data_IF_001882090536
#
_entry.id   IF_001882090536
#
_cell.length_a   1.000
_cell.length_b   1.000
_cell.length_c   1.000
_cell.angle_alpha   90.00
_cell.angle_beta   90.00
_cell.angle_gamma   90.00
#
_symmetry.space_group_name_H-M   'P 1'
#
loop_
_entity.id
_entity.type
_entity.pdbx_description
1 polymer ?
#
# COMPACT_ATOMS: atom_id res chain seq x y z
N UNK A 1 -22.63 9.00 -9.32
CA UNK A 1 -22.90 9.89 -10.24
C UNK A 1 -24.41 9.98 -10.63
N UNK A 2 -24.77 9.37 -11.56
CA UNK A 2 -26.32 8.79 -12.32
C UNK A 2 -27.53 9.57 -11.49
N UNK A 3 -27.77 9.34 -10.02
CA UNK A 3 -28.70 9.88 -9.21
C UNK A 3 -28.61 11.65 -8.96
N UNK A 4 -27.26 12.13 -9.24
CA UNK A 4 -27.03 13.49 -9.41
C UNK A 4 -27.37 14.21 -10.40
N UNK A 5 -27.01 13.62 -11.93
CA UNK A 5 -27.31 13.72 -13.28
C UNK A 5 -28.85 13.92 -13.07
N UNK A 6 -30.12 12.72 -12.56
CA UNK A 6 -31.45 12.51 -12.60
C UNK A 6 -32.01 13.65 -12.00
N UNK A 7 -31.34 13.99 -10.66
CA UNK A 7 -31.90 14.99 -10.15
C UNK A 7 -31.43 16.38 -10.32
N UNK A 8 -30.54 16.66 -11.31
CA UNK A 8 -30.35 18.05 -11.56
C UNK A 8 -31.26 18.29 -12.64
N UNK A 9 -31.36 17.54 -13.79
CA UNK A 9 -32.55 17.45 -14.77
C UNK A 9 -33.78 17.33 -14.68
N UNK A 10 -34.22 16.82 -13.60
CA UNK A 10 -35.51 16.90 -12.59
C UNK A 10 -35.70 18.26 -12.15
N UNK A 11 -34.89 19.10 -11.59
CA UNK A 11 -34.71 20.17 -10.87
C UNK A 11 -34.68 21.51 -12.15
N UNK A 12 -34.66 21.01 -13.26
CA UNK A 12 -34.63 22.14 -15.00
C UNK A 12 -33.03 22.59 -15.41
N UNK A 13 -32.04 21.57 -14.59
CA UNK A 13 -30.65 21.83 -15.28
C UNK A 13 -30.62 21.54 -16.80
N UNK A 14 -30.58 22.86 -17.96
CA UNK A 14 -30.84 22.93 -18.74
C UNK A 14 -28.74 22.04 -19.72
N UNK A 15 -28.26 22.28 -18.66
CA UNK A 15 -26.70 21.83 -18.96
C UNK A 15 -26.28 21.01 -18.75
N UNK A 16 -26.81 20.53 -17.99
CA UNK A 16 -26.71 18.49 -17.37
C UNK A 16 -27.66 18.22 -18.36
N UNK A 17 -28.45 18.39 -18.68
CA UNK A 17 -29.63 17.32 -19.88
C UNK A 17 -28.41 17.75 -21.27
N UNK A 18 -28.24 18.51 -21.14
CA UNK A 18 -27.67 18.58 -22.76
C UNK A 18 -26.23 17.38 -22.87
N UNK A 19 -25.55 17.79 -22.03
CA UNK A 19 -24.42 17.28 -21.56
C UNK A 19 -24.95 15.55 -21.35
N UNK A 20 -25.55 15.31 -21.10
CA UNK A 20 -26.38 13.41 -20.98
C UNK A 20 -26.68 13.25 -21.89
N UNK A 21 -27.35 14.37 -22.78
CA UNK A 21 -27.65 13.58 -23.87
C UNK A 21 -26.38 13.62 -25.30
N UNK A 22 -25.56 14.37 -25.62
CA UNK A 22 -24.35 14.67 -25.61
C UNK A 22 -23.11 12.96 -25.29
N UNK A 23 -22.98 12.90 -24.02
CA UNK A 23 -22.51 11.69 -23.75
C UNK A 23 -23.19 10.21 -24.19
N UNK A 24 -24.40 10.73 -24.01
CA UNK A 24 -25.24 9.04 -24.64
C UNK A 24 -25.36 9.12 -26.11
N UNK A 25 -25.52 10.05 -26.49
CA UNK A 25 -25.40 10.40 -27.89
C UNK A 25 -27.12 10.18 -28.83
N UNK A 26 -27.65 10.46 -28.00
CA UNK A 26 -29.31 10.59 -27.98
C UNK A 26 -29.62 12.03 -27.53
N UNK A 27 -30.16 12.85 -28.77
CA UNK A 27 -30.69 13.93 -28.31
C UNK A 27 -32.03 13.99 -28.11
N UNK A 28 -33.01 13.19 -27.82
CA UNK A 28 -34.01 12.99 -26.91
C UNK A 28 -34.30 12.59 -25.53
N UNK A 29 -33.06 11.92 -25.57
CA UNK A 29 -32.97 11.34 -23.93
C UNK A 29 -32.60 12.35 -23.30
N UNK A 30 -33.65 12.15 -21.68
CA UNK A 30 -34.44 12.90 -20.83
C UNK A 30 -33.84 11.69 -19.77
N UNK A 31 -32.89 11.82 -18.68
CA UNK A 31 -32.37 10.62 -17.90
C UNK A 31 -33.49 10.61 -16.52
N UNK A 32 -34.68 10.07 -16.32
CA UNK A 32 -35.45 9.49 -15.42
C UNK A 32 -34.16 9.15 -14.39
N UNK A 33 -33.91 7.80 -15.03
CA UNK A 33 -33.69 6.43 -13.97
C UNK A 33 -32.24 6.28 -14.01
N UNK A 34 -31.63 6.77 -12.55
CA UNK A 34 -29.94 6.51 -12.65
C UNK A 34 -29.66 5.07 -13.19
N UNK A 35 -30.56 3.71 -12.95
CA UNK A 35 -29.78 2.61 -13.53
C UNK A 35 -29.62 2.83 -15.10
N UNK A 36 -30.42 3.20 -15.66
CA UNK A 36 -30.94 3.32 -17.28
C UNK A 36 -29.41 4.25 -17.66
N UNK A 37 -29.41 5.58 -16.83
CA UNK A 37 -28.23 6.50 -17.27
C UNK A 37 -26.92 5.70 -16.89
N UNK A 38 -26.76 4.62 -15.65
CA UNK A 38 -25.83 4.03 -15.35
C UNK A 38 -25.37 2.82 -16.72
N UNK A 39 -26.62 2.20 -17.19
CA UNK A 39 -25.83 1.18 -17.80
C UNK A 39 -25.82 1.42 -19.70
N UNK A 40 -25.62 3.03 -20.13
CA UNK A 40 -25.24 3.36 -20.88
C UNK A 40 -23.74 4.55 -20.79
N UNK A 41 -23.19 4.07 -19.86
CA UNK A 41 -22.10 5.17 -19.64
C UNK A 41 -21.32 4.71 -18.78
N UNK A 42 -21.44 3.23 -18.18
CA UNK A 42 -20.93 2.50 -17.02
C UNK A 42 -20.58 1.20 -17.33
N UNK A 43 -19.53 0.86 -18.25
CA UNK A 43 -19.21 -0.62 -18.05
C UNK A 43 -18.51 -1.15 -17.11
N UNK A 44 -18.74 -2.26 -16.51
CA UNK A 44 -18.01 -3.31 -15.27
C UNK A 44 -18.01 -4.57 -15.85
N UNK A 45 -16.16 -4.77 -15.59
CA UNK A 45 -15.93 -6.09 -16.31
C UNK A 45 -15.60 -6.84 -14.94
N UNK A 46 -15.51 -8.02 -14.77
CA UNK A 46 -14.99 -8.99 -13.83
C UNK A 46 -14.13 -10.01 -14.65
N UNK A 47 -13.24 -10.33 -14.31
CA UNK A 47 -11.98 -10.86 -15.29
C UNK A 47 -11.48 -11.46 -13.85
N UNK A 48 -12.16 -13.13 -13.86
CA UNK A 48 -12.03 -14.12 -13.56
C UNK A 48 -10.55 -15.14 -13.97
N UNK A 49 -9.83 -15.88 -13.05
CA UNK A 49 -8.88 -16.96 -13.46
C UNK A 49 -9.55 -17.94 -12.86
N UNK A 50 -8.74 -18.99 -13.13
CA UNK A 50 -8.99 -20.95 -12.06
C UNK A 50 -8.72 -20.81 -11.03
N UNK A 51 -8.38 -19.74 -10.16
CA UNK A 51 -7.98 -19.25 -9.11
C UNK A 51 -9.30 -18.73 -8.62
N UNK A 52 -10.29 -18.14 -9.10
CA UNK A 52 -11.14 -16.93 -8.32
C UNK A 52 -12.58 -17.79 -8.46
N UNK A 53 -13.35 -17.34 -6.82
CA UNK A 53 -14.24 -17.97 -6.33
C UNK A 53 -15.64 -17.90 -7.14
N UNK A 54 -16.68 -18.49 -6.98
CA UNK A 54 -17.95 -17.90 -7.64
C UNK A 54 -18.51 -17.05 -6.86
N UNK A 55 -18.10 -17.20 -5.67
CA UNK A 55 -18.84 -16.22 -4.36
C UNK A 55 -18.43 -14.33 -4.99
N UNK A 56 -16.79 -13.70 -5.40
CA UNK A 56 -16.46 -12.79 -5.88
C UNK A 56 -17.29 -12.66 -7.08
N UNK A 57 -17.26 -13.60 -8.10
CA UNK A 57 -17.99 -13.58 -9.01
C UNK A 57 -19.53 -12.78 -9.16
N UNK A 58 -20.24 -13.81 -8.78
CA UNK A 58 -21.31 -13.07 -8.17
C UNK A 58 -21.87 -12.19 -7.26
N UNK A 59 -20.93 -11.63 -6.45
CA UNK A 59 -21.05 -10.14 -5.96
C UNK A 59 -20.66 -9.29 -6.40
N UNK A 60 -20.13 -9.32 -7.50
CA UNK A 60 -19.72 -8.40 -8.58
C UNK A 60 -20.99 -8.09 -9.93
N UNK A 61 -21.07 -9.32 -10.34
CA UNK A 61 -22.58 -9.11 -10.54
C UNK A 61 -23.58 -8.62 -9.84
N UNK A 62 -23.64 -8.96 -9.14
CA UNK A 62 -24.94 -8.76 -7.94
C UNK A 62 -25.05 -6.57 -8.30
N UNK A 63 -24.22 -6.62 -7.44
CA UNK A 63 -24.02 -5.05 -7.76
C UNK A 63 -23.65 -4.43 -9.27
N UNK A 64 -23.31 -4.95 -9.96
CA UNK A 64 -23.45 -4.34 -11.26
C UNK A 64 -25.05 -4.39 -11.26
N UNK A 65 -25.86 -4.89 -10.97
CA UNK A 65 -27.29 -5.38 -11.04
C UNK A 65 -28.08 -4.07 -10.37
N UNK A 66 -27.99 -4.03 -9.34
CA UNK A 66 -28.16 -3.06 -7.91
C UNK A 66 -27.41 -1.13 -8.58
N UNK A 67 -26.46 -1.09 -9.41
CA UNK A 67 -25.86 0.27 -10.12
C UNK A 67 -26.73 0.56 -11.25
N UNK A 68 -26.68 -0.88 -11.97
CA UNK A 68 -27.48 -0.60 -13.34
C UNK A 68 -26.28 -0.34 -14.48
N UNK A 69 -25.22 -0.93 -14.06
CA UNK A 69 -24.31 -0.84 -14.98
C UNK A 69 -24.53 -1.74 -15.71
N UNK A 70 -23.82 -1.83 -17.67
CA UNK A 70 -22.99 -2.78 -18.45
C UNK A 70 -22.37 -3.72 -17.89
N UNK A 71 -22.53 -5.02 -17.87
CA UNK A 71 -21.71 -5.86 -16.95
C UNK A 71 -20.91 -6.96 -18.19
N UNK A 72 -19.63 -7.41 -17.83
CA UNK A 72 -19.15 -8.58 -18.33
C UNK A 72 -18.40 -9.27 -17.43
N UNK A 73 -18.12 -10.24 -17.59
CA UNK A 73 -17.82 -11.58 -17.11
C UNK A 73 -16.85 -12.50 -17.97
N UNK A 74 -15.51 -12.20 -18.01
CA UNK A 74 -14.34 -12.90 -19.04
C UNK A 74 -13.62 -13.95 -18.16
N UNK A 75 -12.83 -14.82 -18.56
CA UNK A 75 -11.65 -15.76 -18.02
C UNK A 75 -10.34 -15.18 -18.89
N UNK A 76 -9.31 -14.92 -18.24
CA UNK A 76 -8.21 -14.78 -18.46
C UNK A 76 -7.34 -16.04 -18.53
N UNK A 77 -7.59 -17.28 -18.30
CA UNK A 77 -6.71 -18.52 -18.02
C UNK A 77 -6.02 -18.64 -19.32
N UNK A 78 -6.92 -18.38 -20.36
CA UNK A 78 -6.64 -19.14 -22.07
C UNK A 78 -5.21 -17.88 -22.54
N UNK A 79 -5.37 -16.60 -22.26
CA UNK A 79 -3.88 -16.15 -22.15
C UNK A 79 -2.89 -15.99 -21.22
N UNK A 80 -3.34 -15.71 -20.06
CA UNK A 80 -2.15 -16.28 -18.83
C UNK A 80 -1.14 -17.82 -19.75
N UNK A 81 -2.20 -18.74 -19.81
CA UNK A 81 -1.34 -19.87 -20.72
C UNK A 81 -0.72 -19.47 -21.75
N UNK A 82 -1.26 -18.68 -22.84
CA UNK A 82 -0.38 -18.52 -24.02
C UNK A 82 1.04 -17.63 -23.20
N UNK A 83 0.99 -16.80 -22.38
CA UNK A 83 2.31 -15.90 -22.05
C UNK A 83 3.27 -17.01 -21.18
N UNK A 84 2.43 -18.05 -20.63
CA UNK A 84 3.46 -19.15 -19.80
C UNK A 84 4.00 -20.25 -21.37
N UNK A 85 3.35 -20.29 -22.24
CA UNK A 85 3.69 -21.10 -23.31
C UNK A 85 5.39 -20.64 -23.77
N UNK A 86 4.95 -19.31 -24.11
CA UNK A 86 6.29 -18.39 -24.42
C UNK A 86 6.98 -18.48 -23.89
N UNK A 87 7.13 -18.17 -22.90
CA UNK A 87 8.32 -18.21 -21.37
C UNK A 87 8.90 -19.78 -21.83
N UNK A 88 7.73 -20.78 -21.41
CA UNK A 88 8.56 -21.60 -21.11
C UNK A 88 8.72 -22.61 -22.98
N UNK A 89 8.67 -21.92 -23.73
CA UNK A 89 9.15 -22.41 -25.05
C UNK A 89 10.60 -21.93 -25.03
N UNK A 90 10.80 -20.99 -24.45
CA UNK A 90 12.19 -20.14 -24.88
C UNK A 90 13.61 -20.62 -23.60
N UNK A 91 12.87 -20.88 -22.61
CA UNK A 91 13.63 -20.88 -20.98
C UNK A 91 13.55 -22.39 -20.58
N UNK A 92 13.07 -23.46 -21.43
CA UNK A 92 13.05 -24.39 -20.90
C UNK A 92 12.46 -24.85 -19.27
N UNK A 93 11.45 -23.60 -19.09
CA UNK A 93 11.36 -23.79 -17.62
C UNK A 93 10.21 -23.53 -17.54
N UNK A 94 9.26 -23.88 -16.68
CA UNK A 94 7.56 -23.63 -16.36
C UNK A 94 7.87 -22.82 -14.52
N UNK A 95 7.28 -21.39 -14.71
CA UNK A 95 6.76 -20.91 -13.23
C UNK A 95 5.94 -22.00 -12.26
N UNK A 96 6.04 -21.93 -10.94
CA UNK A 96 5.32 -22.61 -10.29
C UNK A 96 4.22 -22.05 -9.07
N UNK A 97 3.22 -21.87 -8.90
CA UNK A 97 2.44 -21.37 -7.77
C UNK A 97 3.20 -21.91 -6.18
N UNK A 98 3.13 -21.23 -5.00
CA UNK A 98 4.23 -22.01 -4.00
C UNK A 98 3.06 -23.17 -3.52
N UNK A 99 1.97 -22.74 -3.60
CA UNK A 99 1.09 -24.15 -3.21
C UNK A 99 1.62 -25.53 -4.04
N UNK A 100 2.31 -25.21 -5.21
CA UNK A 100 2.44 -26.20 -6.21
C UNK A 100 4.11 -26.60 -5.95
N UNK A 101 4.93 -26.17 -5.23
CA UNK A 101 6.52 -26.20 -4.89
C UNK A 101 7.31 -25.28 -5.14
N UNK A 102 6.40 -23.94 -5.87
CA UNK A 102 7.61 -23.30 -6.37
C UNK A 102 8.05 -22.08 -5.81
N UNK A 103 8.76 -20.94 -6.07
CA UNK A 103 9.64 -20.46 -5.15
C UNK A 103 8.67 -18.93 -5.42
N UNK A 104 9.24 -18.43 -4.20
CA UNK A 104 8.23 -16.82 -3.84
C UNK A 104 8.47 -16.20 -5.16
N UNK A 105 9.52 -16.44 -6.10
CA UNK A 105 9.68 -15.50 -6.80
C UNK A 105 8.83 -16.01 -8.35
N UNK A 106 8.80 -17.60 -8.43
CA UNK A 106 7.79 -17.62 -9.45
C UNK A 106 6.55 -17.08 -8.85
N UNK A 107 6.12 -17.51 -7.42
CA UNK A 107 4.78 -17.23 -7.04
C UNK A 107 4.23 -15.64 -7.16
N UNK A 108 5.21 -15.17 -7.08
CA UNK A 108 4.72 -13.21 -7.41
C UNK A 108 5.01 -13.02 -8.79
N UNK A 109 5.45 -14.10 -9.75
CA UNK A 109 5.71 -13.59 -10.66
C UNK A 109 4.40 -14.05 -11.91
N UNK A 110 3.70 -15.10 -10.96
CA UNK A 110 2.44 -15.71 -11.76
C UNK A 110 1.22 -15.00 -11.72
N UNK A 111 1.29 -14.07 -10.16
CA UNK A 111 0.14 -12.81 -9.54
C UNK A 111 0.30 -12.05 -10.13
N UNK A 112 1.57 -11.22 -10.82
CA UNK A 112 1.75 -10.00 -11.10
C UNK A 112 1.25 -10.55 -12.86
N UNK A 113 1.29 -11.46 -13.70
CA UNK A 113 1.17 -11.60 -15.21
C UNK A 113 -0.20 -11.49 -15.20
N UNK A 114 -0.88 -12.00 -13.89
CA UNK A 114 -2.74 -12.57 -14.01
C UNK A 114 -2.82 -10.67 -13.55
N UNK A 115 -2.32 -10.09 -13.08
CA UNK A 115 -2.81 -8.96 -12.61
C UNK A 115 -2.07 -7.70 -13.53
N UNK A 116 -1.42 -7.98 -14.40
CA UNK A 116 -1.53 -6.78 -15.95
C UNK A 116 -1.83 -7.40 -16.82
N UNK A 117 -2.11 -8.52 -17.60
CA UNK A 117 -3.54 -9.65 -18.58
C UNK A 117 -4.66 -8.56 -17.79
N UNK A 118 -5.28 -8.21 -17.10
CA UNK A 118 -6.58 -7.72 -16.58
C UNK A 118 -6.36 -6.16 -16.94
N UNK A 119 -5.28 -5.49 -17.06
CA UNK A 119 -4.78 -4.08 -17.53
C UNK A 119 -4.99 -4.09 -18.66
N UNK A 120 -3.87 -4.41 -19.84
CA UNK A 120 -4.10 -4.59 -20.87
C UNK A 120 -5.73 -5.09 -21.73
N UNK A 121 -6.43 -6.25 -20.87
CA UNK A 121 -8.08 -6.17 -21.35
C UNK A 121 -8.69 -5.16 -21.24
N UNK A 122 -8.79 -4.85 -19.89
CA UNK A 122 -9.63 -3.78 -19.73
C UNK A 122 -9.15 -2.23 -20.87
N UNK A 123 -8.42 -1.53 -21.00
CA UNK A 123 -7.92 -0.89 -21.95
C UNK A 123 -8.34 -1.76 -23.83
N UNK A 124 -8.60 -3.18 -23.99
CA UNK A 124 -9.20 -3.27 -24.96
C UNK A 124 -10.47 -3.02 -24.98
N UNK A 125 -11.01 -3.40 -23.94
CA UNK A 125 -12.43 -2.94 -23.68
C UNK A 125 -13.05 -1.31 -23.60
N UNK A 126 -12.32 -0.68 -23.19
CA UNK A 126 -12.34 0.10 -22.89
C UNK A 126 -12.31 1.18 -24.47
N UNK A 127 -11.72 0.81 -25.49
CA UNK A 127 -11.69 1.23 -27.00
C UNK A 127 -12.55 0.60 -27.70
N UNK A 128 -13.24 -0.53 -27.59
CA UNK A 128 -14.30 -1.25 -28.65
C UNK A 128 -15.54 -1.33 -27.88
N UNK A 129 -15.36 -1.53 -26.70
CA UNK A 129 -16.71 -2.18 -26.07
C UNK A 129 -17.42 -1.36 -26.41
N UNK A 130 -17.75 0.08 -26.80
CA UNK A 130 -18.66 0.63 -27.15
C UNK A 130 -18.97 0.65 -28.79
N UNK A 131 -18.14 0.30 -29.31
CA UNK A 131 -18.35 0.10 -30.89
C UNK A 131 -19.02 -1.26 -30.96
N UNK A 132 -18.64 -2.59 -30.25
CA UNK A 132 -19.12 -3.40 -29.97
C UNK A 132 -21.09 -3.20 -30.20
N UNK A 133 -20.86 -1.94 -29.43
CA UNK A 133 -22.49 -1.53 -28.70
C UNK A 133 -23.07 -0.39 -29.95
N UNK A 134 -22.42 -0.23 -30.98
CA UNK A 134 -22.85 0.49 -32.21
C UNK A 134 -23.13 1.94 -31.94
N UNK A 135 -21.67 2.09 -31.17
CA UNK A 135 -21.42 3.57 -30.87
C UNK A 135 -19.91 3.96 -31.08
N UNK A 136 -19.45 4.61 -31.63
CA UNK A 136 -18.59 5.33 -32.03
C UNK A 136 -17.68 5.89 -30.94
N UNK A 137 -17.63 5.49 -29.78
CA UNK A 137 -17.13 6.44 -28.66
C UNK A 137 -16.07 5.60 -27.67
N UNK A 138 -14.88 6.16 -27.17
CA UNK A 138 -14.45 5.35 -26.11
C UNK A 138 -14.82 5.41 -24.74
N UNK A 139 -14.02 4.73 -23.68
CA UNK A 139 -14.21 4.93 -22.27
C UNK A 139 -13.09 5.42 -21.48
N UNK A 140 -13.46 5.73 -20.82
CA UNK A 140 -12.10 6.56 -19.22
C UNK A 140 -12.00 4.65 -18.85
N UNK A 141 -11.05 4.09 -18.69
CA UNK A 141 -10.82 3.03 -17.46
C UNK A 141 -10.41 4.09 -16.00
N UNK A 142 -11.04 3.26 -14.98
CA UNK A 142 -11.35 3.85 -13.43
C UNK A 142 -10.53 2.73 -13.03
N UNK A 143 -9.78 3.23 -12.41
CA UNK A 143 -8.17 2.76 -11.11
C UNK A 143 -9.56 2.27 -9.97
N UNK A 144 -9.15 1.72 -8.98
CA UNK A 144 -9.34 1.20 -7.72
C UNK A 144 -8.10 1.15 -6.50
N UNK A 145 -7.46 1.31 -6.92
CA UNK A 145 -6.32 2.07 -5.23
C UNK A 145 -6.56 3.11 -4.59
N UNK A 146 -6.48 2.52 -3.22
CA UNK A 146 -6.92 3.78 -2.35
C UNK A 146 -5.72 4.07 -1.57
N UNK A 147 -5.50 5.09 -0.95
CA UNK A 147 -4.83 5.75 -0.47
C UNK A 147 -3.62 4.96 0.21
N UNK A 148 -4.08 4.02 1.31
CA UNK A 148 -3.12 3.38 2.11
C UNK A 148 -2.80 2.28 1.31
N UNK A 149 -2.89 1.44 0.40
CA UNK A 149 -1.92 0.78 -0.62
C UNK A 149 -1.09 1.28 -1.05
N UNK A 150 -1.32 2.43 -2.17
CA UNK A 150 -0.81 3.48 -2.69
C UNK A 150 0.44 3.72 -2.02
N UNK A 151 0.13 4.27 -0.09
CA UNK A 151 1.47 4.45 0.32
C UNK A 151 2.75 3.59 0.97
N UNK A 152 1.84 2.48 0.94
CA UNK A 152 2.64 1.12 0.66
C UNK A 152 2.93 0.86 0.07
N UNK A 153 2.50 0.89 -1.12
CA UNK A 153 2.81 0.58 -2.50
C UNK A 153 2.74 -1.57 -2.72
N UNK A 154 1.43 -1.52 -2.28
CA UNK A 154 0.29 -2.92 -1.97
C UNK A 154 -0.11 -2.79 -3.80
N UNK A 155 0.49 -3.17 -4.65
CA UNK A 155 -0.25 -2.96 -5.68
C UNK A 155 1.17 -3.86 -6.45
N UNK A 156 0.15 -4.26 -8.25
CA UNK A 156 1.33 -4.68 -9.37
C UNK A 156 1.78 -3.42 -9.81
N UNK A 157 3.12 -3.06 -10.17
CA UNK A 157 3.07 -2.09 -11.46
C UNK A 157 2.90 -2.24 -12.45
N UNK A 158 1.83 -1.55 -13.27
CA UNK A 158 1.10 -1.78 -14.79
C UNK A 158 0.40 -2.94 -14.13
N UNK A 159 -0.39 -3.26 -13.14
CA UNK A 159 -1.50 -3.86 -12.89
C UNK A 159 -2.71 -2.41 -13.44
N UNK A 160 -4.51 -3.20 -12.86
CA UNK A 160 -5.85 -2.38 -12.79
C UNK A 160 -5.62 -1.06 -11.76
N UNK A 161 -4.00 -1.02 -11.09
CA UNK A 161 -3.90 0.02 -10.55
C UNK A 161 -3.66 1.27 -11.26
N UNK A 162 -3.20 1.16 -12.44
CA UNK A 162 -2.93 1.89 -13.72
C UNK A 162 -3.86 1.73 -14.51
N UNK A 163 -4.32 2.95 -14.78
CA UNK A 163 -5.69 3.37 -15.62
C UNK A 163 -5.84 5.09 -16.34
N UNK A 164 -6.58 5.34 -16.30
CA UNK A 164 -6.29 6.80 -16.49
C UNK A 164 -6.96 8.03 -15.82
N UNK A 165 -8.18 7.46 -14.60
CA UNK A 165 -8.33 8.18 -13.16
C UNK A 165 -8.42 6.92 -12.32
N UNK A 166 -8.16 7.96 -11.04
CA UNK A 166 -8.63 6.98 -10.13
C UNK A 166 -9.65 7.99 -8.95
N UNK A 167 -10.68 7.74 -9.41
CA UNK A 167 -11.95 8.55 -7.98
C UNK A 167 -11.55 8.12 -6.29
N UNK A 168 -11.19 7.06 -5.53
CA UNK A 168 -10.99 6.56 -4.95
C UNK A 168 -9.35 6.49 -4.08
N UNK A 169 -8.20 7.24 -4.91
CA UNK A 169 -7.06 7.27 -4.93
C UNK A 169 -6.46 7.65 -3.61
N UNK A 170 -7.42 8.72 -3.20
CA UNK A 170 -6.92 9.72 -2.28
C UNK A 170 -7.80 9.54 -1.13
N UNK A 171 -8.60 8.12 -0.77
CA UNK A 171 -9.47 7.84 0.21
C UNK A 171 -8.62 6.88 0.99
N UNK A 172 -9.09 7.09 2.51
CA UNK A 172 -8.08 5.70 3.49
C UNK A 172 -9.27 4.68 3.11
N UNK A 173 -8.90 3.39 3.34
CA UNK A 173 -9.29 2.06 3.12
C UNK A 173 -10.58 2.05 4.34
N UNK A 174 -10.26 2.68 5.74
CA UNK A 174 -11.71 3.06 6.54
C UNK A 174 -12.57 3.75 6.24
N UNK A 175 -12.58 5.07 5.53
CA UNK A 175 -13.52 5.76 4.85
C UNK A 175 -14.08 4.74 3.82
N UNK A 176 -13.17 4.43 3.07
CA UNK A 176 -14.13 3.41 2.12
C UNK A 176 -14.89 2.45 2.16
N UNK A 177 -14.68 1.98 3.32
CA UNK A 177 -16.00 1.17 3.96
C UNK A 177 -16.90 2.07 4.77
N UNK A 178 -16.56 2.75 5.22
CA UNK A 178 -17.84 3.53 5.58
C UNK A 178 -18.69 3.97 4.74
N UNK A 179 -18.23 4.77 3.46
CA UNK A 179 -19.04 5.18 2.42
C UNK A 179 -19.86 3.95 1.46
N UNK A 180 -19.19 2.89 1.72
CA UNK A 180 -20.07 0.84 1.14
C UNK A 180 -21.03 1.49 2.02
N UNK A 181 -21.31 1.56 3.52
CA UNK A 181 -21.97 1.48 4.20
C UNK A 181 -23.46 2.37 4.14
N UNK A 182 -22.57 3.82 3.99
CA UNK A 182 -23.77 4.76 3.65
C UNK A 182 -24.29 4.47 1.85
N UNK A 183 -24.00 3.91 1.39
CA UNK A 183 -24.46 3.68 -0.31
C UNK A 183 -25.35 2.41 0.15
N UNK A 184 -25.26 1.60 1.12
CA UNK A 184 -26.52 0.36 1.22
C UNK A 184 -27.38 1.59 1.44
N UNK A 185 -27.71 2.15 2.95
CA UNK A 185 -28.79 3.02 3.73
C UNK A 185 -29.00 4.28 2.41
N UNK A 186 -28.47 4.88 1.92
CA UNK A 186 -28.78 5.65 0.99
C UNK A 186 -29.31 5.29 -0.67
N UNK A 187 -28.44 4.64 -1.07
CA UNK A 187 -28.71 4.27 -2.37
C UNK A 187 -29.33 2.70 -2.49
N UNK A 188 -29.62 1.88 -1.19
CA UNK A 188 -30.15 0.20 -1.63
C UNK A 188 -30.02 -0.63 -2.16
N UNK A 189 -28.33 -0.15 -2.38
CA UNK A 189 -27.60 -1.49 -2.98
C UNK A 189 -26.93 -2.76 -2.06
N UNK A 190 -27.76 -3.34 -2.00
CA UNK A 190 -28.09 -4.60 -0.62
C UNK A 190 -26.78 -5.27 -1.02
N UNK A 191 -26.49 -5.70 -2.39
CA UNK A 191 -25.08 -6.28 -2.82
C UNK A 191 -24.08 -6.21 -2.03
N UNK A 192 -24.01 -4.98 -1.62
CA UNK A 192 -22.46 -3.71 -0.57
C UNK A 192 -22.11 -4.89 0.84
N UNK A 193 -23.81 -5.30 1.27
CA UNK A 193 -23.54 -6.13 2.56
C UNK A 193 -22.72 -7.00 2.37
N UNK A 194 -22.85 -8.12 1.18
CA UNK A 194 -22.01 -9.29 1.03
C UNK A 194 -20.97 -8.97 0.68
N UNK A 195 -20.43 -8.07 -0.07
CA UNK A 195 -19.03 -7.43 -0.06
C UNK A 195 -18.47 -7.05 1.26
N UNK A 196 -19.17 -6.58 1.64
CA UNK A 196 -18.12 -5.64 3.42
C UNK A 196 -18.44 -7.25 4.40
N UNK A 197 -19.17 -8.02 3.98
CA UNK A 197 -18.98 -9.76 5.15
C UNK A 197 -17.91 -10.02 4.43
N UNK A 198 -17.33 -10.13 2.94
CA UNK A 198 -16.43 -10.85 2.79
C UNK A 198 -14.90 -11.08 2.82
N UNK A 199 -14.28 -11.89 3.23
CA UNK A 199 -12.46 -11.59 3.35
C UNK A 199 -12.18 -10.98 2.52
N UNK A 200 -11.11 -9.80 3.06
CA UNK A 200 -10.42 -8.96 1.75
C UNK A 200 -9.24 -9.81 1.37
N UNK A 201 -9.37 -10.96 0.42
CA UNK A 201 -8.12 -11.94 -0.37
C UNK A 201 -8.27 -11.08 -1.38
N UNK A 202 -6.72 -11.75 -2.14
CA UNK A 202 -6.38 -11.84 -3.81
C UNK A 202 -6.49 -12.55 -4.04
N UNK A 203 -7.66 -13.26 -4.64
CA UNK A 203 -7.72 -14.81 -5.18
C UNK A 203 -6.70 -14.98 -7.04
N UNK A 204 -5.54 -14.85 -6.84
CA UNK A 204 -4.60 -14.72 -7.37
C UNK A 204 -3.89 -16.09 -7.50
N UNK A 205 -3.74 -16.80 -6.10
CA UNK A 205 -3.09 -18.27 -6.17
C UNK A 205 -4.21 -19.06 -5.77
N UNK A 206 -4.10 -20.76 -6.21
CA UNK A 206 -4.57 -21.83 -6.15
C UNK A 206 -5.04 -21.56 -4.91
N UNK A 207 -6.90 -22.35 -4.59
CA UNK A 207 -7.45 -21.87 -3.17
C UNK A 207 -6.66 -23.02 -2.58
N UNK A 208 -6.79 -23.01 -1.15
CA UNK A 208 -6.46 -24.31 -0.65
C UNK A 208 -7.86 -24.45 0.17
N UNK A 209 -8.56 -25.87 -0.15
CA UNK A 209 -9.37 -26.31 0.25
C UNK A 209 -10.82 -25.11 0.38
N UNK A 210 -10.74 -24.18 -1.42
CA UNK A 210 -11.70 -23.33 -1.97
C UNK A 210 -11.37 -22.20 -1.20
N UNK A 211 -10.74 -21.90 0.10
CA UNK A 211 -10.49 -20.86 0.90
C UNK A 211 -9.24 -20.01 0.07
N UNK A 212 -8.89 -18.66 -0.01
CA UNK A 212 -7.71 -18.10 0.06
C UNK A 212 -6.66 -17.95 1.35
N UNK A 213 -5.47 -18.14 0.79
CA UNK A 213 -4.28 -18.68 2.28
C UNK A 213 -4.52 -17.31 2.96
N UNK A 214 -4.24 -16.31 2.53
CA UNK A 214 -4.23 -14.55 3.58
C UNK A 214 -4.75 -14.00 3.26
N UNK A 215 -4.83 -12.67 3.83
CA UNK A 215 -5.63 -11.74 4.16
C UNK A 215 -4.69 -10.45 3.76
N UNK A 216 -4.76 -9.45 3.00
CA UNK A 216 -4.26 -8.04 2.72
C UNK A 216 -3.60 -7.67 3.94
N UNK A 217 -4.06 -7.52 4.92
CA UNK A 217 -3.03 -7.18 5.91
C UNK A 217 -2.39 -7.31 6.41
N UNK A 218 -2.38 -9.41 6.73
CA UNK A 218 -1.74 -10.13 7.07
C UNK A 218 -0.40 -10.43 5.83
N UNK A 219 -0.69 -10.44 4.40
CA UNK A 219 0.64 -10.13 3.52
C UNK A 219 1.17 -8.89 3.01
N UNK A 220 0.60 -7.73 4.11
CA UNK A 220 1.33 -6.41 4.07
C UNK A 220 2.15 -6.54 5.42
N UNK A 221 1.96 -7.12 6.13
CA UNK A 221 2.39 -7.21 7.70
C UNK A 221 2.03 -5.96 8.67
N UNK A 222 0.83 -5.36 8.58
CA UNK A 222 0.21 -4.45 8.82
C UNK A 222 -0.68 -4.17 8.83
N UNK A 223 -1.65 -3.15 9.83
CA UNK A 223 -3.02 -3.95 9.18
C UNK A 223 -3.42 -1.91 9.00
N UNK A 224 -4.75 -1.90 8.19
CA UNK A 224 -4.87 -0.62 7.48
C UNK A 224 -5.61 0.99 8.88
N UNK A 225 -5.45 0.47 9.62
CA UNK A 225 -5.27 1.17 10.90
C UNK A 225 -4.14 1.94 11.29
N UNK A 226 -3.18 1.32 11.26
CA UNK A 226 -1.29 1.32 11.42
C UNK A 226 -1.28 1.55 10.17
N UNK A 227 -1.56 1.83 8.89
CA UNK A 227 -0.65 2.47 7.74
C UNK A 227 -1.49 3.60 7.73
N UNK A 228 -2.61 3.90 7.92
CA UNK A 228 -3.33 5.46 8.41
C UNK A 228 -2.33 6.15 8.99
N UNK A 229 -2.28 5.46 10.55
CA UNK A 229 -1.58 6.25 11.32
C UNK A 229 0.00 6.92 10.84
N UNK A 230 0.93 5.60 10.64
CA UNK A 230 2.30 6.08 9.56
C UNK A 230 1.63 7.07 8.44
N UNK A 231 0.43 6.70 7.64
CA UNK A 231 0.53 7.77 6.77
C UNK A 231 0.53 9.42 7.25
N UNK A 232 -0.76 9.36 8.65
CA UNK A 232 -0.44 10.69 9.34
C UNK A 232 0.79 11.66 9.73
N UNK A 233 1.59 10.42 10.27
CA UNK A 233 2.71 10.58 11.13
C UNK A 233 3.43 11.24 10.25
N UNK A 234 4.04 10.35 8.86
CA UNK A 234 4.74 10.72 7.58
C UNK A 234 4.53 11.90 7.22
N UNK A 235 3.39 12.11 6.57
CA UNK A 235 3.07 13.54 5.81
C UNK A 235 2.62 14.69 6.73
N UNK A 236 1.69 14.36 7.92
CA UNK A 236 1.43 15.63 8.03
C UNK A 236 1.94 16.37 9.45
N UNK A 237 2.63 15.02 10.61
CA UNK A 237 3.57 15.46 11.08
C UNK A 237 5.07 15.43 10.81
N UNK A 238 5.45 15.33 9.32
CA UNK A 238 6.66 15.34 9.06
C UNK A 238 7.55 14.17 9.58
N UNK A 239 6.80 13.14 10.31
CA UNK A 239 8.03 12.21 10.89
C UNK A 239 8.86 11.30 9.91
N UNK A 240 10.03 11.48 10.28
CA UNK A 240 11.07 10.64 9.51
C UNK A 240 11.16 8.96 10.42
N UNK A 241 11.66 7.98 10.22
CA UNK A 241 11.46 6.58 10.64
C UNK A 241 11.89 6.73 12.35
N UNK A 242 13.14 7.80 12.67
CA UNK A 242 13.07 7.50 14.38
C UNK A 242 11.91 8.31 15.02
N UNK A 243 11.53 9.77 14.38
CA UNK A 243 10.56 10.28 14.99
C UNK A 243 9.38 10.12 14.82
N UNK A 244 8.68 8.95 14.25
CA UNK A 244 7.42 8.20 14.18
C UNK A 244 7.92 7.18 15.23
N UNK A 245 8.80 6.45 15.23
CA UNK A 245 9.73 5.65 16.15
C UNK A 245 8.89 5.99 18.17
N UNK A 246 9.76 7.25 17.96
CA UNK A 246 9.53 7.98 19.25
C UNK A 246 8.25 8.53 19.63
N UNK A 247 7.62 8.90 18.49
CA UNK A 247 6.02 9.14 18.74
C UNK A 247 5.01 8.19 19.40
N UNK A 248 5.33 6.82 18.51
CA UNK A 248 4.37 5.61 18.53
C UNK A 248 4.96 4.86 19.76
N UNK A 249 5.77 5.19 20.16
CA UNK A 249 6.26 4.65 21.74
C UNK A 249 5.16 5.43 22.54
N UNK A 250 5.13 6.49 22.39
CA UNK A 250 4.15 7.16 23.77
C UNK A 250 2.88 7.34 22.90
N UNK A 251 1.92 7.22 21.99
CA UNK A 251 0.95 6.73 21.43
C UNK A 251 0.62 5.22 21.88
N UNK A 252 1.72 3.98 21.92
CA UNK A 252 0.89 2.92 21.88
C UNK A 252 1.93 2.59 22.74
N UNK A 253 1.70 2.90 23.66
CA UNK A 253 3.00 2.59 25.10
C UNK A 253 1.78 1.78 25.78
N UNK A 254 1.04 1.49 25.85
CA UNK A 254 -0.27 0.57 26.94
C UNK A 254 -0.61 -0.89 26.15
N UNK A 255 -0.37 -0.77 24.29
CA UNK A 255 -0.33 -1.59 23.76
C UNK A 255 0.68 -2.40 23.23
N UNK A 256 1.89 -1.94 23.44
CA UNK A 256 2.99 -2.26 22.41
C UNK A 256 4.32 -2.09 23.06
N UNK A 257 5.25 -3.02 23.61
CA UNK A 257 6.87 -2.82 24.00
C UNK A 257 7.66 -1.75 22.63
N UNK A 258 8.49 -1.50 23.32
CA UNK A 258 9.42 -0.20 22.32
C UNK A 258 9.84 -1.13 21.42
N UNK A 259 10.33 -1.95 21.22
CA UNK A 259 10.94 -3.56 20.64
C UNK A 259 10.13 -3.77 19.09
N UNK A 260 8.66 -3.67 19.76
CA UNK A 260 7.77 -4.32 18.57
C UNK A 260 7.45 -2.77 17.98
N UNK A 261 7.32 -1.58 18.28
CA UNK A 261 6.96 -0.49 17.68
C UNK A 261 8.22 -0.23 17.12
N UNK A 262 9.51 -0.46 17.30
CA UNK A 262 10.32 -0.53 16.39
C UNK A 262 10.56 -1.37 14.98
N UNK A 263 10.03 -2.88 15.28
CA UNK A 263 10.03 -3.84 14.10
C UNK A 263 8.63 -3.17 13.12
N UNK A 264 7.26 -2.12 13.29
CA UNK A 264 6.71 -2.17 12.80
C UNK A 264 7.08 -0.37 12.24
N UNK A 265 7.91 -0.04 12.54
CA UNK A 265 8.21 1.16 12.02
C UNK A 265 9.20 0.92 10.95
N UNK A 266 10.35 -0.05 11.28
CA UNK A 266 11.11 -0.55 10.28
C UNK A 266 10.50 -1.07 9.05
N UNK A 267 9.75 -1.92 9.19
CA UNK A 267 8.77 -2.86 8.63
C UNK A 267 8.71 -1.34 6.83
N UNK A 268 7.76 -0.69 8.02
CA UNK A 268 6.56 0.67 7.13
C UNK A 268 7.83 1.23 6.13
N UNK A 269 8.91 1.76 6.69
CA UNK A 269 9.98 2.22 6.08
C UNK A 269 10.65 1.45 5.00
N UNK A 270 10.67 0.52 5.14
CA UNK A 270 11.62 -0.66 4.37
C UNK A 270 10.44 -0.70 2.93
N UNK A 271 9.31 -1.21 3.40
CA UNK A 271 8.44 -1.42 2.09
C UNK A 271 7.65 -0.25 1.35
N UNK A 272 7.67 0.62 2.05
CA UNK A 272 8.02 2.34 1.45
C UNK A 272 8.95 3.08 0.73
N UNK A 273 9.85 2.48 1.10
CA UNK A 273 11.25 2.78 0.40
C UNK A 273 11.34 2.29 -1.09
N UNK A 274 11.14 0.62 -0.53
CA UNK A 274 11.23 -0.58 -1.76
C UNK A 274 10.32 -0.07 -3.07
N UNK A 275 8.99 -0.10 -2.35
CA UNK A 275 7.58 0.86 -3.55
C UNK A 275 7.51 1.81 -3.58
N UNK A 276 8.47 2.75 -3.46
CA UNK A 276 7.89 4.47 -3.90
C UNK A 276 8.00 4.57 -5.41
N UNK A 277 8.92 3.69 -6.24
CA UNK A 277 9.12 3.71 -7.72
C UNK A 277 7.29 3.52 -8.49
N UNK A 278 6.96 2.67 -7.65
CA UNK A 278 5.26 2.36 -8.28
C UNK A 278 4.62 3.62 -8.41
N UNK A 279 4.95 4.73 -7.07
CA UNK A 279 4.19 6.07 -6.81
C UNK A 279 4.63 7.12 -8.39
N UNK A 280 5.61 6.86 -8.58
CA UNK A 280 6.05 7.76 -9.82
C UNK A 280 5.26 7.48 -11.35
N UNK A 281 4.55 6.51 -11.23
CA UNK A 281 3.63 5.92 -12.51
C UNK A 281 2.12 5.56 -12.15
N UNK A 282 1.86 5.94 -10.94
CA UNK A 282 0.26 5.68 -10.48
C UNK A 282 -0.69 6.70 -10.81
N UNK A 283 -1.80 6.02 -11.63
CA UNK A 283 -3.04 6.70 -12.06
C UNK A 283 -3.43 8.32 -10.93
N UNK A 284 -3.30 9.20 -12.00
CA UNK A 284 -3.66 10.40 -11.01
C UNK A 284 -5.02 10.14 -10.39
N UNK A 285 -5.23 10.56 -9.15
CA UNK A 285 -6.06 10.48 -8.04
C UNK A 285 -6.86 11.45 -7.63
N UNK A 286 -8.04 11.07 -7.31
CA UNK A 286 -9.47 12.55 -6.90
C UNK A 286 -8.23 12.89 -5.44
N UNK A 287 -8.15 14.35 -5.00
CA UNK A 287 -7.29 14.54 -3.91
C UNK A 287 -8.50 14.51 -2.56
N UNK A 288 -8.17 13.99 -1.61
CA UNK A 288 -9.07 14.04 -0.64
C UNK A 288 -8.43 13.94 0.89
N UNK A 289 -7.68 13.05 1.11
CA UNK A 289 -6.84 12.79 2.81
C UNK A 289 -5.25 13.99 2.56
N UNK A 290 -5.22 14.14 3.17
CA UNK A 290 -4.33 15.24 3.33
C UNK A 290 -2.74 14.47 3.91
N UNK A 291 -2.84 12.82 3.54
CA UNK A 291 -1.73 11.99 3.52
C UNK A 291 -1.03 11.58 2.46
N UNK A 292 -1.82 11.75 1.32
CA UNK A 292 -1.80 11.21 -0.20
C UNK A 292 -0.32 10.71 -0.28
N UNK A 293 0.02 9.96 -0.73
CA UNK A 293 0.94 9.80 -1.35
C UNK A 293 1.86 10.04 -2.98
N UNK A 294 0.70 10.88 -3.63
CA UNK A 294 0.69 11.49 -4.96
C UNK A 294 2.08 12.10 -4.88
N UNK A 295 3.05 11.47 -5.87
CA UNK A 295 4.24 11.91 -6.38
C UNK A 295 4.28 13.29 -7.61
N UNK A 296 2.97 13.36 -8.27
CA UNK A 296 2.89 14.52 -9.11
C UNK A 296 3.07 16.08 -8.77
N UNK A 297 2.30 16.11 -7.60
CA UNK A 297 1.90 17.42 -6.88
C UNK A 297 2.11 16.97 -5.58
N UNK A 298 1.52 16.78 -4.95
CA UNK A 298 1.44 16.48 -3.32
C UNK A 298 2.45 15.92 -2.60
N UNK A 299 3.12 15.09 -2.78
CA UNK A 299 4.36 14.61 -1.92
C UNK A 299 5.42 14.49 -3.09
N UNK A 300 6.37 15.78 -3.06
CA UNK A 300 7.40 15.17 -3.86
C UNK A 300 8.02 14.47 -3.19
N UNK A 301 8.53 13.44 -3.72
CA UNK A 301 10.18 12.43 -3.20
C UNK A 301 10.99 11.54 -3.52
N UNK A 302 12.19 11.53 -3.27
CA UNK A 302 13.09 10.36 -3.71
C UNK A 302 12.10 9.15 -4.11
N UNK A 303 12.31 8.42 -5.01
CA UNK A 303 12.08 6.92 -5.51
C UNK A 303 13.09 6.26 -5.41
N UNK A 304 14.34 6.61 -5.66
CA UNK A 304 15.74 5.46 -5.36
C UNK A 304 16.42 6.37 -3.85
N UNK A 305 15.43 5.41 -3.39
CA UNK A 305 16.07 5.50 -1.44
C UNK A 305 17.55 4.21 -1.08
N UNK A 306 18.17 4.57 -0.09
CA UNK A 306 18.69 3.53 0.50
C UNK A 306 17.80 2.41 1.49
N UNK A 307 17.07 1.73 0.99
CA UNK A 307 16.08 0.95 1.51
C UNK A 307 16.68 0.39 2.83
N UNK A 308 17.72 0.40 3.75
CA UNK A 308 17.95 -0.02 4.72
C UNK A 308 18.29 1.01 5.76
N UNK A 309 18.14 1.81 5.62
CA UNK A 309 17.82 3.25 6.36
C UNK A 309 18.91 3.39 7.60
N UNK A 310 19.59 2.71 6.98
CA UNK A 310 21.69 2.40 7.76
C UNK A 310 21.18 3.14 8.78
N UNK A 311 21.34 4.65 9.06
CA UNK A 311 21.51 5.70 10.27
C UNK A 311 20.59 5.46 11.03
N UNK A 312 19.41 6.04 10.06
CA UNK A 312 17.81 6.10 11.18
C UNK A 312 17.51 4.97 11.91
N UNK A 313 17.50 3.37 11.65
CA UNK A 313 17.33 2.25 12.07
C UNK A 313 18.34 1.98 13.51
N UNK A 314 19.69 2.40 13.32
CA UNK A 314 20.29 2.49 14.03
C UNK A 314 20.19 3.65 15.40
N UNK A 315 19.56 4.42 15.55
CA UNK A 315 19.33 5.62 16.14
C UNK A 315 17.82 4.65 17.06
N UNK A 316 17.32 4.21 16.08
CA UNK A 316 15.79 3.10 16.77
C UNK A 316 16.38 2.00 17.88
N UNK A 317 17.25 1.35 17.11
CA UNK A 317 18.08 0.11 18.26
C UNK A 317 18.65 0.33 19.35
N UNK A 318 19.69 2.03 19.11
CA UNK A 318 19.84 2.62 20.67
C UNK A 318 18.83 2.69 21.39
N UNK A 319 17.87 3.65 21.05
CA UNK A 319 16.74 4.33 21.70
C UNK A 319 15.89 3.05 22.35
N UNK A 320 15.51 1.89 21.61
CA UNK A 320 15.39 0.61 22.20
C UNK A 320 15.95 0.05 23.38
N UNK A 321 17.24 -0.36 23.38
CA UNK A 321 17.99 -0.48 24.12
C UNK A 321 17.80 0.02 25.56
N UNK A 322 17.85 1.44 25.40
CA UNK A 322 17.97 2.40 26.29
C UNK A 322 16.28 2.09 27.11
N UNK A 323 15.09 1.90 26.50
CA UNK A 323 13.93 1.68 26.95
C UNK A 323 13.65 0.27 26.88
N UNK A 324 13.99 -0.74 27.10
CA UNK A 324 13.93 -2.10 27.07
C UNK A 324 15.10 -2.88 28.55
N UNK A 325 16.24 -1.52 29.05
CA UNK A 325 17.05 -1.59 30.10
C UNK A 325 16.12 -1.78 31.39
N UNK A 326 15.97 -2.58 31.68
CA UNK A 326 15.09 -2.10 33.17
C UNK A 326 15.74 -1.08 33.60
N UNK A 327 14.68 -0.41 34.58
CA UNK A 327 14.86 1.27 34.86
C UNK A 327 15.64 0.42 36.54
N UNK A 328 17.11 0.27 36.58
CA UNK A 328 17.83 0.19 37.38
C UNK A 328 17.57 1.60 38.33
N UNK A 329 16.63 1.24 39.05
CA UNK A 329 16.34 2.49 40.21
C UNK A 329 17.50 2.27 41.04
N UNK A 330 18.23 3.66 41.27
CA UNK A 330 19.18 3.27 42.16
C UNK A 330 18.52 2.57 43.03
N UNK A 331 19.50 1.83 43.95
CA UNK A 331 19.29 1.00 45.00
C UNK A 331 20.21 2.29 46.17
N UNK A 332 19.10 3.35 46.89
CA UNK A 332 20.12 3.94 47.86
C UNK A 332 19.98 2.56 48.94
N UNK A 333 21.64 2.48 49.16
CA UNK A 333 22.02 1.74 49.83
C UNK A 333 21.99 2.75 51.48
N UNK A 334 21.05 2.77 51.88
CA UNK A 334 20.72 3.57 53.17
C UNK A 334 22.00 2.81 53.95
N UNK A 335 23.16 3.76 53.80
CA UNK A 335 24.56 3.13 55.02
C UNK A 335 24.11 3.76 55.97
N UNK A 336 23.45 2.94 57.12
CA UNK A 336 23.76 3.53 58.27
C UNK A 336 25.02 3.92 59.18
N UNK A 337 25.01 4.68 59.72
CA UNK A 337 26.54 4.93 60.18
C UNK A 337 26.48 4.61 61.80
N UNK A 338 26.90 3.58 61.66
CA UNK A 338 28.01 3.52 63.12
C UNK A 338 27.33 4.57 64.32
N UNK A 339 26.81 3.46 65.55
CA UNK A 339 27.30 3.94 66.86
C UNK A 339 26.91 2.75 67.95
N UNK A 340 28.22 2.71 67.99
CA UNK A 340 28.54 2.38 69.61
C UNK A 340 28.01 1.62 70.72
N UNK A 341 29.11 0.46 71.52
CA UNK A 341 29.10 0.42 72.61
C UNK A 341 28.92 -1.41 72.78
N UNK A 342 29.71 -2.03 73.30
CA UNK A 342 29.73 -3.35 73.76
C UNK A 342 29.12 -3.67 75.10
N UNK A 343 29.06 -4.23 75.38
CA UNK A 343 30.49 -5.61 76.02
C UNK A 343 29.92 -7.00 75.96
N UNK A 344 30.66 -8.12 75.61
CA UNK A 344 31.06 -9.54 76.60
C UNK A 344 29.76 -10.07 76.47
N UNK A 345 30.00 -11.76 76.15
CA UNK A 345 30.14 -12.96 76.57
C UNK A 345 30.71 -13.72 75.79
N UNK A 346 32.04 -14.84 76.63
CA UNK A 346 32.02 -16.16 75.63
C UNK A 346 31.37 -17.40 75.98
N UNK A 347 31.67 -18.55 75.03
CA UNK A 347 31.65 -20.09 75.60
C UNK A 347 31.90 -20.75 74.49
N UNK A 348 32.45 -21.77 73.95
CA UNK A 348 33.15 -22.36 72.77
C UNK A 348 32.24 -23.91 72.67
N UNK A 349 32.10 -24.98 72.31
CA UNK A 349 33.29 -25.79 70.75
C UNK A 349 33.24 -26.06 69.91
N UNK A 350 33.20 -26.69 69.04
CA UNK A 350 32.82 -27.13 67.96
C UNK A 350 32.67 -28.31 67.40
N UNK A 351 31.75 -28.71 66.65
CA UNK A 351 32.22 -30.73 66.14
C UNK A 351 31.99 -30.83 64.60
N UNK A 352 32.95 -31.55 64.29
CA UNK A 352 32.98 -32.00 63.19
C UNK A 352 32.10 -33.15 62.21
N UNK A 353 32.37 -33.39 61.04
CA UNK A 353 32.08 -34.39 60.39
C UNK A 353 30.42 -34.90 60.23
N UNK A 354 30.07 -34.85 58.42
CA UNK A 354 30.62 -36.14 57.76
C UNK A 354 29.95 -36.06 56.66
N UNK A 355 30.67 -36.24 55.51
CA UNK A 355 30.74 -37.38 54.04
C UNK A 355 28.93 -37.27 53.64
N UNK A 356 29.14 -37.27 52.13
CA UNK A 356 28.96 -37.72 51.22
C UNK A 356 28.69 -37.23 49.67
N UNK A 357 29.54 -37.88 48.88
CA UNK A 357 29.63 -38.04 47.68
C UNK A 357 28.89 -37.99 46.41
N UNK A 358 28.85 -37.18 45.34
CA UNK A 358 29.03 -37.80 43.89
C UNK A 358 28.86 -36.60 42.70
N UNK A 359 29.65 -36.09 42.72
CA UNK A 359 30.01 -36.82 40.96
C UNK A 359 29.45 -36.21 39.91
N UNK A 360 29.10 -35.33 39.01
CA UNK A 360 30.21 -35.41 37.46
C UNK A 360 30.31 -33.87 36.94
N UNK A 361 31.62 -34.00 36.60
CA UNK A 361 31.56 -32.87 35.81
C UNK A 361 31.41 -32.93 34.38
N UNK A 362 31.15 -32.15 33.20
CA UNK A 362 31.46 -32.41 31.80
C UNK A 362 31.05 -31.48 31.09
N UNK A 363 32.51 -30.67 30.39
CA UNK A 363 32.60 -29.19 29.94
C UNK A 363 32.87 -29.93 28.79
N UNK A 364 32.32 -29.45 27.55
CA UNK A 364 33.22 -29.59 26.50
C UNK A 364 32.00 -29.32 25.04
N UNK A 365 32.07 -28.26 24.31
CA UNK A 365 33.37 -27.76 23.53
C UNK A 365 33.36 -27.24 22.01
N UNK A 366 32.88 -26.11 22.12
CA UNK A 366 32.80 -25.18 21.17
C UNK A 366 33.24 -25.72 19.87
N UNK A 367 32.69 -25.85 18.15
CA UNK A 367 33.05 -25.58 17.07
C UNK A 367 32.14 -26.00 15.98
N UNK A 368 31.43 -24.75 15.65
CA UNK A 368 31.08 -24.37 14.49
C UNK A 368 32.07 -23.41 13.48
N UNK A 369 32.59 -24.43 12.33
CA UNK A 369 33.09 -24.13 11.00
C UNK A 369 32.42 -23.32 10.36
N UNK A 370 32.34 -22.35 9.82
CA UNK A 370 31.68 -21.36 9.23
C UNK A 370 33.02 -21.91 7.66
N UNK A 371 31.71 -22.70 6.75
CA UNK A 371 32.62 -22.12 5.55
C UNK A 371 32.10 -21.50 4.67
N UNK A 372 32.90 -20.40 4.50
CA UNK A 372 32.75 -19.38 3.44
C UNK A 372 33.40 -20.04 1.93
N UNK A 373 32.37 -20.06 0.89
CA UNK A 373 33.25 -20.21 -0.49
C UNK A 373 32.88 -19.04 -1.29
N UNK A 374 34.33 -18.82 -1.63
CA UNK A 374 34.67 -17.43 -2.91
C UNK A 374 34.31 -17.43 -3.61
N UNK A 375 33.90 -16.75 -4.87
CA UNK A 375 33.75 -17.26 -6.61
C UNK A 375 34.73 -16.74 -6.69
N UNK A 376 35.40 -17.18 -6.98
CA UNK A 376 36.80 -16.81 -8.15
C UNK A 376 36.21 -16.56 -9.72
N UNK A 377 36.66 -15.61 -10.44
CA UNK A 377 36.50 -15.08 -11.82
C UNK A 377 37.73 -15.44 -12.47
N UNK A 378 37.63 -16.25 -13.62
CA UNK A 378 37.91 -16.57 -15.21
C UNK A 378 37.40 -17.81 -15.77
N UNK A 379 37.31 -17.33 -17.07
CA UNK A 379 38.24 -16.61 -18.10
C UNK A 379 37.53 -16.69 -19.38
N UNK A 380 38.09 -15.68 -20.44
CA UNK A 380 37.86 -15.19 -21.32
C UNK A 380 37.82 -16.74 -22.36
N UNK A 381 37.00 -16.50 -23.77
CA UNK A 381 37.06 -17.62 -24.76
C UNK A 381 36.44 -16.81 -26.14
N UNK A 382 36.98 -16.01 -27.09
CA UNK A 382 37.29 -15.22 -28.23
C UNK A 382 36.23 -16.81 -29.12
N UNK A 383 35.84 -16.26 -29.70
CA UNK A 383 35.30 -16.48 -31.33
C UNK A 383 34.68 -15.75 -32.24
N UNK A 384 35.46 -15.07 -33.69
CA UNK A 384 35.46 -13.60 -34.44
C UNK A 384 34.79 -14.78 -35.25
N UNK A 385 34.35 -13.25 -36.95
CA UNK A 385 34.40 -13.84 -38.31
C UNK A 385 33.29 -14.76 -39.04
N UNK A 386 32.85 -14.11 -40.00
CA UNK A 386 33.12 -13.14 -41.04
C UNK A 386 31.51 -12.78 -41.80
N UNK A 387 30.94 -12.13 -42.04
CA UNK A 387 31.20 -11.13 -43.40
C UNK A 387 30.13 -11.15 -44.46
N UNK A 388 29.36 -10.09 -45.06
CA UNK A 388 28.86 -10.17 -46.18
C UNK A 388 27.64 -9.14 -46.49
N UNK A 389 28.28 -7.63 -46.57
CA UNK A 389 28.41 -6.96 -47.53
C UNK A 389 27.09 -7.34 -49.07
N UNK A 390 26.61 -6.02 -49.52
CA UNK A 390 26.67 -4.72 -49.76
C UNK A 390 24.93 -4.71 -50.28
N UNK A 391 24.54 -2.97 -50.12
CA UNK A 391 24.61 -2.09 -51.28
C UNK A 391 23.25 -0.84 -51.09
N UNK A 392 24.38 0.27 -50.47
CA UNK A 392 24.07 1.57 -51.49
C UNK A 392 22.30 1.89 -51.91
N UNK A 393 22.62 3.09 -51.84
CA UNK A 393 21.08 3.83 -51.99
C UNK A 393 21.57 5.60 -51.69
N UNK A 394 21.97 6.63 -52.79
CA UNK A 394 22.11 8.49 -52.46
C UNK A 394 20.96 8.74 -52.15
N UNK A 395 21.14 9.87 -51.21
CA UNK A 395 20.30 11.48 -51.65
C UNK A 395 20.20 11.99 -50.76
N UNK A 396 20.80 13.00 -50.80
CA UNK A 396 21.50 14.26 -50.40
C UNK A 396 19.91 15.18 -50.43
N UNK A 397 20.47 16.56 -49.48
CA UNK A 397 19.82 17.78 -49.07
C UNK A 397 20.22 18.23 -47.39
N UNK A 398 20.35 19.26 -47.44
CA UNK A 398 20.88 19.79 -46.47
C UNK A 398 19.84 20.85 -45.38
N UNK A 399 20.09 20.62 -44.18
CA UNK A 399 19.72 21.89 -42.99
C UNK A 399 20.91 21.90 -42.45
N UNK A 400 20.81 23.48 -42.32
CA UNK A 400 21.69 24.12 -41.31
C UNK A 400 22.07 24.08 -39.95
N UNK A 401 22.93 24.77 -39.35
CA UNK A 401 23.42 25.26 -38.01
C UNK A 401 22.46 25.71 -37.04
N UNK A 402 22.35 24.71 -36.42
CA UNK A 402 21.59 25.88 -34.47
C UNK A 402 23.12 25.31 -33.47
N UNK A 403 23.31 26.58 -32.63
CA UNK A 403 24.03 26.93 -31.75
C UNK A 403 23.57 26.04 -30.48
N UNK A 404 25.19 25.39 -30.16
CA UNK A 404 24.97 25.13 -28.81
C UNK A 404 24.65 26.28 -27.80
N UNK A 405 23.76 26.56 -26.51
CA UNK A 405 23.67 27.43 -25.81
C UNK A 405 24.04 26.72 -24.64
N UNK A 406 25.14 27.67 -23.92
CA UNK A 406 25.96 27.47 -22.92
C UNK A 406 25.06 27.86 -21.48
N UNK A 407 24.45 27.35 -20.43
CA UNK A 407 23.39 28.12 -19.45
C UNK A 407 24.91 28.24 -18.52
N UNK A 408 25.07 29.69 -17.47
CA UNK A 408 25.93 29.91 -16.79
C UNK A 408 25.49 29.44 -15.50
N UNK A 409 26.76 28.87 -14.64
CA UNK A 409 26.61 28.68 -13.21
C UNK A 409 26.05 29.64 -11.99
N UNK A 410 25.07 29.57 -11.44
CA UNK A 410 24.65 30.79 -10.93
C UNK A 410 25.16 29.53 -9.54
N UNK A 411 26.10 29.92 -9.08
CA UNK A 411 27.19 29.83 -8.07
C UNK A 411 26.50 31.02 -6.50
N UNK A 412 25.54 30.79 -5.53
CA UNK A 412 25.56 31.63 -4.21
C UNK A 412 25.77 30.38 -3.42
N UNK A 413 26.38 30.62 -2.54
CA UNK A 413 27.17 30.15 -1.26
C UNK A 413 27.27 31.31 -0.19
N UNK A 414 26.25 31.64 1.14
CA UNK A 414 27.53 31.74 2.03
C UNK A 414 26.20 31.60 3.11
N UNK A 415 27.13 30.91 4.41
CA UNK A 415 26.78 30.64 6.00
C UNK A 415 26.34 32.70 6.52
N UNK A 416 25.20 32.03 7.05
CA UNK A 416 24.76 32.70 8.84
C UNK A 416 24.24 31.39 9.66
N UNK A 417 25.00 31.16 10.50
CA UNK A 417 24.59 30.90 11.86
C UNK A 417 24.32 31.83 12.47
N UNK A 418 22.78 31.70 13.25
CA UNK A 418 22.15 32.20 14.10
C UNK A 418 22.11 31.53 15.23
N UNK A 419 21.48 31.40 16.44
CA UNK A 419 21.81 31.24 17.82
C UNK A 419 20.37 30.76 18.15
N UNK A 420 20.21 30.32 19.42
CA UNK A 420 18.70 29.37 20.36
C UNK A 420 18.85 30.53 20.56
N UNK A 421 17.23 31.02 21.15
CA UNK A 421 16.56 31.50 21.44
C UNK A 421 14.95 31.73 21.82
N UNK A 422 14.66 31.18 22.77
CA UNK A 422 13.17 31.53 23.03
C UNK A 422 11.97 31.20 22.44
N UNK A 423 11.45 30.17 22.59
CA UNK A 423 9.66 29.74 21.92
C UNK A 423 8.91 29.72 23.72
N UNK A 424 8.36 30.61 23.65
CA UNK A 424 6.81 30.59 24.86
C UNK A 424 6.21 30.33 24.34
N UNK A 425 5.46 29.21 25.11
CA UNK A 425 4.38 28.45 25.30
C UNK A 425 3.21 29.85 25.14
N UNK A 426 2.33 29.80 23.92
CA UNK A 426 0.86 30.54 23.93
C UNK A 426 -0.18 29.45 24.26
N UNK A 427 -0.56 29.20 25.19
CA UNK A 427 -2.01 27.96 25.56
C UNK A 427 -3.06 28.71 24.48
N UNK A 428 -3.41 27.85 23.65
CA UNK A 428 -4.68 28.03 22.97
C UNK A 428 -5.83 27.46 23.53
N UNK A 429 -6.64 28.63 24.23
CA UNK A 429 -8.03 27.47 25.06
C UNK A 429 -8.80 26.99 23.73
N UNK A 430 -9.42 25.98 23.82
CA UNK A 430 -10.10 24.99 23.13
C UNK A 430 -11.56 25.53 23.56
N UNK A 431 -12.10 26.30 22.34
CA UNK A 431 -13.55 26.51 22.81
C UNK A 431 -14.68 25.77 22.04
N UNK A 432 -15.22 24.87 23.23
CA UNK A 432 -16.44 23.69 22.90
C UNK A 432 -17.17 24.43 21.94
N UNK A 433 -17.76 24.48 21.02
CA UNK A 433 -19.22 24.40 20.13
C UNK A 433 -20.13 23.47 20.08
N UNK A 434 -21.10 23.54 21.25
CA UNK A 434 -22.34 22.56 21.43
C UNK A 434 -23.24 22.90 20.26
N UNK A 435 -23.69 22.20 19.51
CA UNK A 435 -24.94 22.64 18.89
C UNK A 435 -26.31 22.58 19.82
N UNK A 436 -27.22 23.14 18.73
CA UNK A 436 -28.40 23.40 19.75
C UNK A 436 -29.58 21.97 19.34
N UNK A 437 -29.64 21.62 20.08
CA UNK A 437 -31.17 20.61 19.72
C UNK A 437 -32.31 21.45 19.63
N UNK A 438 -33.18 21.34 18.73
CA UNK A 438 -34.31 21.92 18.20
C UNK A 438 -35.48 20.88 18.40
N UNK A 439 -35.93 20.38 19.43
CA UNK A 439 -36.96 19.60 19.75
C UNK A 439 -38.45 20.43 19.27
N UNK A 440 -38.80 20.21 18.37
CA UNK A 440 -39.89 19.76 17.56
C UNK A 440 -41.12 19.03 18.33
N UNK A 441 -42.48 19.94 18.75
CA UNK A 441 -43.26 19.12 19.23
C UNK A 441 -44.31 19.26 18.61
N UNK A 442 -44.99 18.54 17.71
CA UNK A 442 -46.29 18.49 16.98
C UNK A 442 -47.30 18.19 17.94
N UNK A 443 -48.22 18.32 18.48
CA UNK A 443 -49.54 18.32 18.99
C UNK A 443 -50.42 18.28 17.49
N UNK A 444 -51.23 16.91 17.85
CA UNK A 444 -51.98 16.90 17.33
C UNK A 444 -53.34 16.18 17.93
N UNK A 445 -54.29 16.96 18.29
CA UNK A 445 -55.43 17.07 18.68
C UNK A 445 -56.69 16.41 17.57
N UNK A 446 -57.14 15.42 17.56
CA UNK A 446 -58.39 14.59 17.27
C UNK A 446 -58.38 14.50 15.63
#
# INVERSE_FOLDING_TARGET
MSHLVCRAVKNGDKQVLEDARRIVGDREYIPVDPKELANRIFVTCYMGSENSSEDTRSRAKNLAQDVGSYHMDIKIDTIVCAFLAVFTAITGKRPQFKANGGTDRENLALQNIQARIRMVLAYLFAHLIMWCRGRNVGLLVLGSANTDESLRGYMTKYDCSSADINPIGGISKKDLKSFVFYCVEKFNFSSLITIMGARPTAELEPLRNGVAQQTDEADMGMSYDELSVFGRLRKIEACGPFRMFCKLCDLWRDIHPPSLVAQKVKHFFRCYAINRHKMTVLTPAYHAESYSPDDNRFDLRPFLYNTSWNWQFRFIDEQVRRLDEPQRLPVHHFRAEDRGGGPENENAPPDQNSAGSHGTEGSLGNNMNIKTEKFDNSSCGQSACLNGEESLGQGRGPEDSVSRSVNPLIRIGTKRGLTEGEFGFSKVKAVSLAAPSISMQVDVKK
#
